data_IF_735780865496
#
_entry.id   IF_735780865496
#
_cell.length_a   1.000
_cell.length_b   1.000
_cell.length_c   1.000
_cell.angle_alpha   90.00
_cell.angle_beta   90.00
_cell.angle_gamma   90.00
#
_symmetry.space_group_name_H-M   'P 1'
#
loop_
_entity.id
_entity.type
_entity.pdbx_description
1 polymer ?
#
# COMPACT_ATOMS: atom_id res chain seq x y z
N UNK A 1 -8.80 -4.95 15.18
CA UNK A 1 -7.98 -4.64 13.78
C UNK A 1 -7.03 -5.55 13.60
N UNK A 2 -5.78 -5.86 14.48
CA UNK A 2 -4.95 -6.98 14.21
C UNK A 2 -5.43 -8.19 13.73
N UNK A 3 -6.11 -8.69 13.96
CA UNK A 3 -6.63 -9.81 13.98
C UNK A 3 -7.02 -10.30 12.19
N UNK A 4 -7.74 -8.73 11.81
CA UNK A 4 -8.05 -8.66 10.54
C UNK A 4 -6.82 -8.72 9.52
N UNK A 5 -5.76 -7.74 9.94
CA UNK A 5 -4.45 -7.67 9.14
C UNK A 5 -4.12 -8.83 9.20
N UNK A 6 -3.86 -9.57 10.42
CA UNK A 6 -3.24 -10.88 10.38
C UNK A 6 -3.26 -11.88 9.43
N UNK A 7 -5.24 -12.23 9.47
CA UNK A 7 -5.67 -12.93 8.31
C UNK A 7 -5.46 -13.43 7.29
N UNK A 8 -5.42 -11.43 6.99
CA UNK A 8 -5.09 -11.17 5.39
C UNK A 8 -3.77 -11.83 5.30
N UNK A 9 -2.78 -11.43 6.01
CA UNK A 9 -1.65 -11.69 5.76
C UNK A 9 -1.08 -13.55 5.80
N UNK A 10 -1.56 -14.03 6.63
CA UNK A 10 -1.78 -15.70 6.33
C UNK A 10 -2.31 -16.34 5.65
N UNK A 11 -3.83 -15.82 5.08
CA UNK A 11 -4.80 -16.48 4.33
C UNK A 11 -4.59 -16.29 3.26
N UNK A 12 -4.36 -14.91 2.30
CA UNK A 12 -4.02 -14.71 1.30
C UNK A 12 -2.69 -14.50 0.89
N UNK A 13 -1.86 -14.05 1.74
CA UNK A 13 -0.12 -13.30 1.55
C UNK A 13 0.36 -14.71 2.07
N UNK A 14 -0.14 -15.65 2.55
CA UNK A 14 0.94 -17.18 2.94
C UNK A 14 2.44 -16.44 4.01
N UNK A 15 1.78 -15.46 4.84
CA UNK A 15 2.81 -14.76 5.69
C UNK A 15 2.68 -15.86 6.68
N UNK A 16 3.62 -16.28 8.03
CA UNK A 16 3.89 -16.30 8.68
C UNK A 16 2.91 -15.41 10.46
N UNK A 17 2.79 -14.36 10.01
CA UNK A 17 2.64 -13.23 10.75
C UNK A 17 2.50 -11.79 10.24
N UNK A 18 2.31 -11.14 11.18
CA UNK A 18 2.56 -9.75 11.02
C UNK A 18 3.00 -8.98 11.93
N UNK A 19 4.17 -8.07 12.06
CA UNK A 19 4.87 -7.55 12.69
C UNK A 19 4.56 -5.85 12.61
N UNK A 20 4.03 -5.13 14.17
CA UNK A 20 3.61 -3.93 14.19
C UNK A 20 4.93 -3.19 14.55
N UNK A 21 5.42 -1.97 14.45
CA UNK A 21 6.08 -1.10 14.31
C UNK A 21 5.50 0.18 15.20
N UNK A 22 6.44 0.59 16.25
CA UNK A 22 6.13 1.37 17.44
C UNK A 22 5.04 2.40 16.82
N UNK A 23 4.91 2.87 15.49
CA UNK A 23 4.04 4.08 15.23
C UNK A 23 2.80 2.91 15.03
N UNK A 24 2.38 2.39 14.22
CA UNK A 24 1.15 1.55 13.63
C UNK A 24 0.27 0.97 15.20
N UNK A 25 1.24 0.73 16.55
CA UNK A 25 0.98 0.47 17.71
C UNK A 25 0.03 1.52 18.23
N UNK A 26 0.93 2.90 17.96
CA UNK A 26 -0.43 3.94 18.63
C UNK A 26 -1.15 4.28 17.66
N UNK A 27 -0.87 3.96 16.44
CA UNK A 27 -2.46 4.37 15.85
C UNK A 27 -3.44 3.17 15.83
N UNK A 28 -3.18 1.31 16.18
CA UNK A 28 -4.26 1.10 16.81
C UNK A 28 -4.86 1.11 17.76
N UNK A 29 -3.97 1.78 18.88
CA UNK A 29 -4.95 2.37 20.36
C UNK A 29 -5.53 3.65 20.37
N UNK A 30 -5.37 4.64 19.10
CA UNK A 30 -6.03 5.54 18.41
C UNK A 30 -7.26 5.27 17.87
N UNK A 31 -7.59 4.31 17.01
CA UNK A 31 -8.11 3.73 15.67
C UNK A 31 -9.48 3.25 17.65
N UNK A 32 -9.16 2.15 18.47
CA UNK A 32 -9.67 1.79 19.25
C UNK A 32 -10.44 2.26 20.02
N UNK A 33 -9.89 4.08 20.53
CA UNK A 33 -10.17 4.99 21.28
C UNK A 33 -11.24 5.38 19.99
N UNK A 34 -11.18 5.83 19.04
CA UNK A 34 -12.01 6.53 18.22
C UNK A 34 -13.51 5.37 17.82
N UNK A 35 -13.37 4.00 18.32
CA UNK A 35 -14.67 3.22 18.18
C UNK A 35 -14.61 3.02 16.73
N UNK A 36 -13.42 3.14 16.28
CA UNK A 36 -13.11 2.65 14.36
C UNK A 36 -12.82 0.92 14.10
N UNK A 37 -12.47 0.08 15.02
CA UNK A 37 -11.83 -1.14 15.36
C UNK A 37 -12.95 -1.84 14.07
N UNK A 38 -14.65 -1.16 14.33
CA UNK A 38 -15.40 -2.47 13.08
C UNK A 38 -14.87 -2.10 11.58
N UNK A 39 -14.25 -1.31 11.48
CA UNK A 39 -13.79 -0.83 10.03
C UNK A 39 -13.28 -1.86 9.15
N UNK A 40 -13.49 -2.60 8.02
CA UNK A 40 -12.64 -3.53 7.07
C UNK A 40 -11.22 -2.61 7.05
N UNK A 41 -10.23 -3.44 6.62
CA UNK A 41 -8.90 -3.42 6.37
C UNK A 41 -8.51 -3.29 5.00
N UNK A 42 -7.89 -2.21 4.25
CA UNK A 42 -7.13 -1.99 2.68
C UNK A 42 -5.64 -2.34 2.97
N UNK A 43 -5.34 -2.59 3.15
CA UNK A 43 -3.67 -3.39 2.91
C UNK A 43 -2.67 -2.52 1.71
N UNK A 44 -1.92 -1.57 2.47
CA UNK A 44 -0.56 -1.33 1.36
C UNK A 44 0.25 -1.37 1.43
N UNK A 45 0.14 -2.31 0.09
CA UNK A 45 1.31 -3.23 0.36
C UNK A 45 2.26 -3.18 -1.27
N UNK A 46 3.34 -3.39 -1.57
CA UNK A 46 3.70 -3.92 -2.99
C UNK A 46 3.05 -4.68 -3.42
N UNK A 47 2.95 -3.79 -4.79
CA UNK A 47 2.27 -5.37 -6.15
C UNK A 47 3.02 -6.35 -6.62
N UNK A 48 4.45 -6.56 -6.44
CA UNK A 48 5.29 -7.21 -6.47
C UNK A 48 5.32 -8.72 -6.51
N UNK A 49 5.16 -8.69 -4.91
CA UNK A 49 5.15 -9.71 -4.02
C UNK A 49 4.09 -10.02 -3.17
N UNK A 50 3.87 -11.43 -3.03
CA UNK A 50 2.78 -11.46 -1.73
C UNK A 50 3.47 -11.21 -0.12
N UNK A 51 4.90 -10.86 -0.21
CA UNK A 51 5.78 -10.18 0.98
C UNK A 51 5.41 -8.61 1.15
N UNK A 52 5.73 -7.83 1.95
CA UNK A 52 6.37 -6.51 1.58
C UNK A 52 7.26 -6.74 0.91
N UNK A 53 8.37 -6.99 0.83
CA UNK A 53 9.78 -7.35 -0.27
C UNK A 53 9.05 -7.29 -1.91
N UNK A 54 9.39 -6.78 -2.69
CA UNK A 54 9.66 -6.58 -4.03
C UNK A 54 10.34 -7.36 -4.40
N UNK A 55 11.35 -7.68 -3.99
CA UNK A 55 12.43 -8.58 -4.81
C UNK A 55 11.84 -10.58 -4.57
N UNK A 56 11.13 -10.50 -3.08
CA UNK A 56 10.75 -12.28 -3.34
C UNK A 56 9.30 -11.91 -4.56
N UNK A 57 9.72 -12.84 -5.45
CA UNK A 57 8.72 -12.99 -6.59
C UNK A 57 8.11 -14.69 -6.51
N UNK A 58 7.20 -15.30 -7.12
CA UNK A 58 6.67 -16.33 -7.00
C UNK A 58 5.47 -16.29 -5.75
N UNK A 59 5.87 -17.60 -5.10
CA UNK A 59 5.54 -18.01 -4.23
C UNK A 59 5.84 -18.09 -2.67
N UNK A 60 6.77 -16.89 -2.44
CA UNK A 60 7.44 -16.51 -0.93
C UNK A 60 6.80 -17.22 0.37
N UNK A 61 7.44 -17.92 0.97
CA UNK A 61 7.19 -18.52 2.16
C UNK A 61 8.17 -17.97 3.48
N UNK A 62 8.14 -18.05 4.95
CA UNK A 62 8.46 -17.97 6.16
C UNK A 62 8.95 -16.60 6.08
N UNK A 63 7.83 -15.81 5.77
CA UNK A 63 8.22 -14.09 5.98
C UNK A 63 7.03 -13.74 6.72
N UNK A 64 7.38 -12.79 7.11
CA UNK A 64 6.33 -11.52 8.18
C UNK A 64 6.19 -10.33 7.58
N UNK A 65 4.88 -9.93 7.71
CA UNK A 65 4.29 -8.64 7.46
C UNK A 65 4.87 -7.57 8.03
N UNK A 66 5.35 -6.59 7.68
CA UNK A 66 5.88 -5.34 8.76
C UNK A 66 4.66 -4.28 8.03
N UNK A 67 3.93 -3.88 9.31
CA UNK A 67 3.11 -2.79 9.16
C UNK A 67 3.79 -1.61 9.73
N UNK A 68 3.82 -0.33 9.06
CA UNK A 68 4.43 0.23 9.99
C UNK A 68 3.73 1.43 10.48
N UNK A 69 2.79 2.35 9.79
CA UNK A 69 1.75 3.04 9.94
C UNK A 69 0.17 2.51 9.98
N UNK A 70 -0.59 2.99 10.44
CA UNK A 70 -2.35 2.81 9.82
C UNK A 70 -2.95 3.94 9.89
N UNK A 71 -3.65 4.48 8.25
CA UNK A 71 -4.39 5.62 8.41
C UNK A 71 -5.85 5.20 8.32
N UNK A 72 -6.39 6.03 8.71
CA UNK A 72 -7.80 6.29 9.17
C UNK A 72 -8.83 6.96 7.84
N UNK A 73 -9.25 6.22 6.54
CA UNK A 73 -9.65 6.88 5.85
C UNK A 73 -11.24 6.71 6.49
N UNK A 74 -12.01 7.89 7.21
CA UNK A 74 -13.09 7.75 7.62
C UNK A 74 -14.54 7.83 6.77
N UNK A 75 -14.41 8.66 5.86
CA UNK A 75 -15.40 9.10 4.92
C UNK A 75 -15.53 7.96 4.07
N UNK A 76 -14.26 7.33 3.23
CA UNK A 76 -14.13 6.19 2.94
C UNK A 76 -14.84 4.73 3.96
N UNK A 77 -14.72 4.40 4.49
CA UNK A 77 -15.12 3.65 5.78
C UNK A 77 -14.16 2.41 5.63
N UNK A 78 -12.55 2.49 5.91
CA UNK A 78 -11.66 1.63 6.10
C UNK A 78 -10.27 2.35 6.64
N UNK A 79 -10.01 1.21 7.05
CA UNK A 79 -8.10 1.17 7.86
C UNK A 79 -7.28 0.66 6.55
N UNK A 80 -6.24 1.37 6.46
CA UNK A 80 -5.45 1.71 5.37
C UNK A 80 -3.89 1.04 6.09
N UNK A 81 -3.61 -0.25 6.86
CA UNK A 81 -2.44 -0.73 6.98
C UNK A 81 -1.08 -0.50 6.14
N UNK A 82 -0.73 0.39 6.08
CA UNK A 82 0.89 0.80 5.48
C UNK A 82 2.07 -0.28 5.68
N UNK A 83 2.42 -1.08 4.83
CA UNK A 83 4.04 -1.30 4.53
C UNK A 83 4.78 -1.47 3.67
N UNK A 84 6.14 -1.71 4.18
CA UNK A 84 6.99 -0.56 3.50
C UNK A 84 7.13 0.45 3.39
N UNK A 85 7.81 1.29 1.62
CA UNK A 85 7.95 2.11 1.52
C UNK A 85 7.35 2.21 0.07
N UNK A 86 6.16 2.80 0.23
CA UNK A 86 5.12 3.34 -0.48
C UNK A 86 5.28 4.75 -1.35
N UNK A 87 5.16 4.83 -2.66
CA UNK A 87 5.36 6.28 -3.69
C UNK A 87 3.91 6.04 -4.00
N UNK A 88 3.34 7.29 -2.71
CA UNK A 88 1.90 8.26 -3.00
C UNK A 88 1.86 9.04 -4.22
N UNK A 89 3.21 9.99 -4.41
CA UNK A 89 3.27 10.87 -5.17
C UNK A 89 4.48 10.65 -6.53
N UNK A 90 4.04 10.02 -7.54
CA UNK A 90 5.34 9.84 -8.20
C UNK A 90 5.79 11.09 -9.12
N UNK A 91 6.96 10.83 -9.33
CA UNK A 91 8.20 11.53 -9.70
C UNK A 91 8.15 11.78 -11.23
N UNK A 92 8.51 13.21 -12.37
CA UNK A 92 8.91 12.67 -13.39
C UNK A 92 10.31 11.91 -13.25
N UNK A 93 10.24 10.86 -15.05
CA UNK A 93 11.83 10.46 -15.23
C UNK A 93 12.23 11.60 -15.69
N UNK A 94 13.65 11.04 -15.47
CA UNK A 94 14.99 12.23 -16.36
C UNK A 94 14.41 13.38 -17.66
N UNK A 95 14.00 12.67 -18.57
CA UNK A 95 12.97 13.43 -19.70
C UNK A 95 11.53 12.68 -19.83
N UNK A 96 10.83 13.73 -19.12
CA UNK A 96 9.07 13.61 -18.84
C UNK A 96 8.62 13.38 -20.70
N UNK A 97 7.61 12.60 -20.62
CA UNK A 97 6.95 12.32 -21.80
C UNK A 97 6.79 13.43 -22.54
N UNK A 98 6.33 14.56 -21.62
CA UNK A 98 5.54 15.82 -21.75
C UNK A 98 6.56 17.14 -23.07
N UNK A 99 7.83 16.21 -22.89
CA UNK A 99 8.76 16.79 -23.59
C UNK A 99 8.97 16.51 -25.11
N UNK A 100 7.78 15.61 -25.51
CA UNK A 100 7.43 14.68 -27.01
C UNK A 100 6.17 14.86 -27.12
N UNK A 101 4.96 15.65 -25.87
CA UNK A 101 3.79 16.11 -26.59
C UNK A 101 3.60 17.38 -26.74
N UNK A 102 3.25 17.49 -28.53
CA UNK A 102 2.56 18.13 -29.19
C UNK A 102 1.18 18.55 -30.19
N UNK A 103 1.09 19.48 -30.74
CA UNK A 103 0.05 19.40 -31.68
C UNK A 103 0.44 19.41 -33.12
N UNK A 104 0.19 18.67 -34.27
CA UNK A 104 0.94 18.79 -35.39
C UNK A 104 -0.08 19.89 -36.47
N UNK A 105 0.12 19.78 -37.44
CA UNK A 105 -0.63 21.14 -38.34
C UNK A 105 -1.89 20.87 -38.45
N UNK A 106 -2.54 19.84 -38.59
CA UNK A 106 -3.97 19.01 -38.84
C UNK A 106 -4.58 18.94 -36.93
N UNK A 107 -3.97 19.51 -36.33
CA UNK A 107 -4.46 19.63 -34.57
C UNK A 107 -4.62 18.64 -33.60
N UNK A 108 -4.08 17.07 -34.44
CA UNK A 108 -3.61 15.75 -33.81
C UNK A 108 -2.69 16.28 -32.69
N UNK A 109 -2.97 15.35 -31.80
CA UNK A 109 -1.73 15.38 -30.58
C UNK A 109 -1.16 14.13 -30.64
N UNK A 110 0.40 14.67 -30.70
CA UNK A 110 1.39 13.53 -30.81
C UNK A 110 2.05 13.24 -29.38
N UNK A 111 3.08 12.10 -29.30
CA UNK A 111 3.65 11.87 -28.33
C UNK A 111 3.16 11.31 -26.98
N UNK A 112 1.41 11.60 -26.77
CA UNK A 112 0.43 10.97 -25.60
C UNK A 112 0.87 9.48 -25.19
N UNK A 113 1.03 8.93 -26.43
CA UNK A 113 0.56 7.15 -26.47
C UNK A 113 1.60 6.52 -27.20
#
# INVERSE_FOLDING_TARGET
VEKKIETVAKNIYGADGVEFASRAKLDLKRIEKLGLSNLPVCIAKTQKSFSDDPKLIGRPTGFNITVREIEIAAGAGFLVPITGDMMRMPGLPSVPAAEHIDIDEHGNIEGLF
#
